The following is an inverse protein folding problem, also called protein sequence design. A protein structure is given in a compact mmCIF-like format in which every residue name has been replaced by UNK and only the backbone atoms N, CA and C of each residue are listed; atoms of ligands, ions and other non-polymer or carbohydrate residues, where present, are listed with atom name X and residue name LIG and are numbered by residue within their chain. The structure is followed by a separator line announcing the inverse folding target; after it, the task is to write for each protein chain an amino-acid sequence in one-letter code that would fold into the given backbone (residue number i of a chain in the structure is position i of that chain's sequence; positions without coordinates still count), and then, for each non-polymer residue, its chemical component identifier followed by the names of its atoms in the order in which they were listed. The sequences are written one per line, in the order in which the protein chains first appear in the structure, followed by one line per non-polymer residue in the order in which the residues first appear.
data_IF_088521734903
#
_entry.id   IF_088521734903
#
_cell.length_a   1.000
_cell.length_b   1.000
_cell.length_c   1.000
_cell.angle_alpha   90.00
_cell.angle_beta   90.00
_cell.angle_gamma   90.00
#
_symmetry.space_group_name_H-M   'P 1'
#
loop_
_entity.id
_entity.type
_entity.pdbx_description
1 polymer ?
#
# COMPACT_ATOMS: atom_id res chain seq x y z
N UNK A 1 -10.12 -0.82 6.39
CA UNK A 1 -8.96 -1.80 6.34
C UNK A 1 -7.86 -1.64 5.95
N UNK A 2 -6.66 -2.20 6.85
CA UNK A 2 -5.06 -2.05 6.45
C UNK A 2 -5.00 -3.67 6.53
N UNK A 3 -4.71 -3.81 5.59
CA UNK A 3 -3.54 -5.58 5.55
C UNK A 3 -2.26 -5.17 5.68
N UNK A 4 -1.69 -5.99 6.93
CA UNK A 4 -0.39 -5.66 7.17
C UNK A 4 0.73 -6.88 6.61
N UNK A 5 1.90 -6.64 6.86
CA UNK A 5 3.27 -7.29 6.05
C UNK A 5 2.96 -9.15 6.13
N UNK A 6 2.29 -8.79 7.50
CA UNK A 6 1.99 -10.31 8.44
C UNK A 6 0.49 -11.04 7.77
N UNK A 7 0.04 -10.68 6.87
CA UNK A 7 -1.45 -10.84 6.36
C UNK A 7 -2.26 -10.79 7.32
N UNK A 8 -2.48 -10.03 8.67
CA UNK A 8 -2.88 -9.85 9.46
C UNK A 8 -3.70 -8.61 8.87
N UNK A 9 -5.23 -8.77 9.35
CA UNK A 9 -6.01 -7.31 8.31
C UNK A 9 -6.83 -7.18 10.11
N UNK A 10 -6.82 -5.42 9.58
CA UNK A 10 -6.93 -4.72 11.09
C UNK A 10 -7.87 -3.82 10.88
N UNK A 11 -9.28 -3.72 11.73
CA UNK A 11 -9.96 -2.31 11.13
C UNK A 11 -9.14 -1.03 11.82
N UNK A 12 -9.43 -0.08 10.96
CA UNK A 12 -8.85 1.51 11.34
C UNK A 12 -10.27 2.14 11.09
N UNK A 13 -9.71 3.62 11.90
CA UNK A 13 -10.76 4.84 11.12
C UNK A 13 -10.17 5.27 9.89
N UNK A 14 -11.25 5.62 9.32
CA UNK A 14 -10.53 6.10 7.83
C UNK A 14 -9.98 7.47 7.95
N UNK A 15 -10.54 8.09 9.13
CA UNK A 15 -10.15 9.63 9.95
C UNK A 15 -8.97 8.97 9.95
N UNK A 16 -8.16 8.22 10.39
CA UNK A 16 -6.70 8.32 10.72
C UNK A 16 -5.78 8.37 9.53
N UNK A 17 -6.03 7.52 8.28
CA UNK A 17 -5.33 8.11 7.19
C UNK A 17 -5.17 9.46 6.95
N UNK A 18 -4.29 9.76 5.94
CA UNK A 18 -4.07 11.40 4.94
C UNK A 18 -5.52 11.28 4.11
N UNK A 19 -5.98 12.31 4.10
CA UNK A 19 -7.01 12.37 3.77
C UNK A 19 -7.00 12.15 1.80
N UNK A 20 -5.71 11.72 0.94
CA UNK A 20 -5.51 11.36 -0.36
C UNK A 20 -4.96 10.09 -0.53
N UNK A 21 -5.16 9.41 0.47
CA UNK A 21 -4.81 7.52 1.05
C UNK A 21 -5.82 6.80 0.07
N UNK A 22 -5.67 6.36 -0.83
CA UNK A 22 -6.71 4.93 -1.80
C UNK A 22 -5.83 3.86 -1.62
N UNK A 23 -6.75 2.90 -2.01
CA UNK A 23 -6.44 1.48 -2.11
C UNK A 23 -5.08 1.33 -3.14
N UNK A 24 -4.32 0.19 -2.99
CA UNK A 24 -3.09 -0.14 -3.33
C UNK A 24 -1.88 0.79 -2.75
N UNK A 25 -2.40 1.58 -2.07
CA UNK A 25 -1.29 2.82 -1.41
C UNK A 25 -0.40 1.79 0.01
N UNK A 26 0.92 2.30 -0.30
CA UNK A 26 1.64 1.75 1.51
C UNK A 26 1.58 2.92 2.23
N UNK A 27 1.64 2.37 3.35
CA UNK A 27 1.08 3.19 4.93
C UNK A 27 2.16 2.51 5.80
N UNK A 28 3.02 3.83 6.40
CA UNK A 28 3.67 3.81 7.24
C UNK A 28 3.20 4.13 8.34
N UNK A 29 3.11 3.48 9.32
CA UNK A 29 2.85 3.91 10.71
C UNK A 29 4.32 4.44 11.98
N UNK A 30 4.12 5.74 12.39
CA UNK A 30 4.88 6.30 12.74
C UNK A 30 4.85 6.85 14.17
N UNK A 31 5.24 6.87 15.19
CA UNK A 31 4.70 8.54 16.58
C UNK A 31 3.40 8.02 16.13
N UNK A 32 2.44 6.53 16.21
CA UNK A 32 0.92 6.95 16.06
C UNK A 32 0.39 7.35 15.04
N UNK A 33 0.99 8.03 13.92
CA UNK A 33 0.48 8.34 12.53
C UNK A 33 0.81 8.02 11.48
N UNK A 34 -0.20 8.03 10.40
CA UNK A 34 -0.32 7.04 9.47
C UNK A 34 0.47 8.26 8.19
N UNK A 35 1.31 7.57 7.41
CA UNK A 35 1.46 8.26 6.39
C UNK A 35 1.62 7.66 5.01
N UNK A 36 1.76 7.81 3.78
CA UNK A 36 1.67 7.34 2.78
C UNK A 36 3.31 7.05 2.20
N UNK A 37 3.74 6.50 1.92
CA UNK A 37 5.12 6.10 1.34
C UNK A 37 4.71 5.80 -0.19
N UNK A 38 4.97 7.00 -0.63
CA UNK A 38 4.93 7.37 -1.85
C UNK A 38 6.12 6.49 -2.77
N UNK A 39 7.43 6.46 -2.40
CA UNK A 39 7.88 5.68 -3.54
C UNK A 39 8.16 3.96 -2.88
N UNK A 40 7.89 3.52 -2.18
CA UNK A 40 7.11 1.94 -1.87
C UNK A 40 5.48 1.76 -2.68
N UNK A 41 5.03 2.69 -2.68
CA UNK A 41 3.35 2.15 -3.29
C UNK A 41 3.67 3.02 -4.87
N UNK A 42 4.95 3.37 -5.51
CA UNK A 42 5.66 3.30 -6.64
C UNK A 42 6.31 2.16 -7.20
N UNK A 43 6.96 1.80 -6.15
CA UNK A 43 7.80 0.58 -6.63
C UNK A 43 7.32 -0.48 -6.50
N UNK A 44 6.12 -1.10 -5.46
CA UNK A 44 5.24 -1.94 -5.62
C UNK A 44 4.21 -2.04 -7.12
N UNK A 45 3.70 -1.34 -7.32
CA UNK A 45 2.99 -0.88 -8.49
C UNK A 45 4.07 -1.23 -9.66
N UNK A 46 5.06 -0.82 -9.89
CA UNK A 46 6.04 -1.24 -11.41
C UNK A 46 6.37 -2.43 -11.19
N UNK A 47 6.47 -3.69 -9.85
CA UNK A 47 6.52 -4.74 -9.97
C UNK A 47 5.50 -5.64 -10.70
N UNK A 48 4.24 -5.12 -9.89
CA UNK A 48 3.33 -5.50 -10.27
C UNK A 48 3.10 -5.42 -11.48
N UNK A 49 3.19 -4.01 -12.65
CA UNK A 49 2.85 -4.27 -13.99
C UNK A 49 4.16 -5.16 -14.47
N UNK A 50 5.21 -5.02 -13.91
CA UNK A 50 6.44 -5.73 -14.25
C UNK A 50 6.03 -7.38 -14.62
N UNK A 51 6.04 -8.11 -13.42
CA UNK A 51 5.15 -9.24 -13.50
C UNK A 51 4.10 -9.84 -14.34
N UNK A 52 2.89 -8.49 -14.17
CA UNK A 52 1.78 -9.15 -15.33
C UNK A 52 2.62 -8.48 -17.03
N UNK A 53 3.77 -8.17 -16.95
CA UNK A 53 4.14 -8.26 -18.62
C UNK A 53 4.95 -9.44 -18.79
N UNK A 54 5.85 -9.64 -18.06
CA UNK A 54 6.31 -11.43 -17.84
C UNK A 54 5.51 -12.36 -18.14
N UNK A 55 3.97 -12.16 -17.67
CA UNK A 55 3.02 -13.40 -17.80
C UNK A 55 2.18 -13.25 -18.74
N UNK A 56 2.36 -12.20 -19.62
CA UNK A 56 1.27 -11.72 -20.73
C UNK A 56 1.90 -11.86 -22.17
N UNK A 57 3.89 -11.23 -21.97
CA UNK A 57 4.43 -10.95 -23.44
C UNK A 57 5.11 -12.12 -23.32
N UNK A 58 5.43 -12.83 -22.51
CA UNK A 58 5.89 -14.30 -22.51
C UNK A 58 5.68 -15.47 -23.19
#
# INVERSE_FOLDING_TARGET
MIELENLEVINILKDNLPQNAKEGDVVVIKDNKYYIDIEETRRRNKQIEEFFKDLFEG
#
